data_IF_877965536717
#
_entry.id   IF_877965536717
#
_cell.length_a   1.000
_cell.length_b   1.000
_cell.length_c   1.000
_cell.angle_alpha   90.00
_cell.angle_beta   90.00
_cell.angle_gamma   90.00
#
_symmetry.space_group_name_H-M   'P 1'
#
loop_
_entity.id
_entity.type
_entity.pdbx_description
1 polymer ?
#
# COMPACT_ATOMS: atom_id res chain seq x y z
N UNK A 1 26.93 -1.92 5.49
CA UNK A 1 28.02 -2.32 4.31
C UNK A 1 28.47 -0.79 3.87
N UNK A 2 29.74 -0.13 4.15
CA UNK A 2 30.21 1.24 4.22
C UNK A 2 30.45 1.14 2.31
N UNK A 3 29.75 1.92 1.97
CA UNK A 3 29.71 2.34 0.34
C UNK A 3 30.85 3.13 0.55
N UNK A 4 32.65 2.46 -0.34
CA UNK A 4 33.20 3.58 -0.55
C UNK A 4 32.87 4.64 -2.01
N UNK A 5 32.86 5.44 -1.37
CA UNK A 5 32.92 6.24 -2.83
C UNK A 5 33.57 6.47 -3.50
N UNK A 6 33.65 6.88 -4.57
CA UNK A 6 34.05 6.76 -5.78
C UNK A 6 35.03 7.98 -6.09
N UNK A 7 36.39 7.74 -6.54
CA UNK A 7 37.06 8.69 -6.74
C UNK A 7 37.44 10.44 -7.17
N UNK A 8 35.55 10.33 -8.07
CA UNK A 8 35.24 11.29 -8.50
C UNK A 8 33.86 11.72 -8.33
N UNK A 9 33.81 10.94 -6.92
CA UNK A 9 32.09 11.21 -6.40
C UNK A 9 32.48 13.16 -6.24
N UNK A 10 31.09 13.65 -6.09
CA UNK A 10 30.49 15.18 -6.08
C UNK A 10 30.25 14.77 -4.34
N UNK A 11 29.93 13.90 -3.62
CA UNK A 11 29.52 14.04 -2.68
C UNK A 11 30.44 13.07 -1.64
N UNK A 12 31.41 13.32 -0.71
CA UNK A 12 32.51 12.67 -0.12
C UNK A 12 31.73 12.23 1.06
N UNK A 13 30.79 12.45 1.91
CA UNK A 13 30.14 12.86 2.99
C UNK A 13 28.48 12.76 2.84
N UNK A 14 27.86 12.05 4.78
CA UNK A 14 26.57 12.61 4.43
C UNK A 14 26.42 14.49 4.42
N UNK A 15 25.27 14.29 3.64
CA UNK A 15 24.94 16.04 2.99
C UNK A 15 23.84 15.34 2.66
N UNK A 16 22.81 16.34 2.98
CA UNK A 16 21.71 16.83 2.33
C UNK A 16 21.69 16.75 0.30
N UNK A 17 22.85 16.97 -0.03
CA UNK A 17 23.11 16.73 -1.40
C UNK A 17 22.89 15.51 -1.59
N UNK A 18 22.86 14.09 -1.26
CA UNK A 18 22.74 13.12 -1.07
C UNK A 18 21.33 12.49 -1.45
N UNK A 19 20.46 13.59 -0.88
CA UNK A 19 18.90 13.37 -1.09
C UNK A 19 18.17 13.51 -2.50
N UNK A 20 19.36 14.39 -3.48
CA UNK A 20 18.90 14.91 -4.36
C UNK A 20 18.22 13.89 -5.75
N UNK A 21 18.92 12.51 -5.80
CA UNK A 21 18.32 11.56 -6.41
C UNK A 21 17.03 11.30 -6.40
N UNK A 22 16.69 11.46 -5.02
CA UNK A 22 15.16 11.05 -4.37
C UNK A 22 14.85 12.22 -4.86
N UNK A 23 14.80 13.45 -4.29
CA UNK A 23 14.04 14.38 -4.84
C UNK A 23 13.53 14.23 -6.47
N UNK A 24 14.41 14.32 -7.29
CA UNK A 24 14.72 14.10 -8.91
C UNK A 24 13.46 12.98 -9.50
N UNK A 25 13.06 11.30 -8.41
CA UNK A 25 12.43 10.72 -8.59
C UNK A 25 10.64 11.10 -8.34
N UNK A 26 10.71 11.99 -7.01
CA UNK A 26 9.62 12.59 -6.71
C UNK A 26 8.89 13.49 -7.07
N UNK A 27 10.19 13.96 -7.86
CA UNK A 27 9.00 15.30 -8.95
C UNK A 27 8.94 14.63 -10.36
N UNK A 28 9.83 13.76 -10.43
CA UNK A 28 8.84 13.09 -11.90
C UNK A 28 7.68 11.98 -11.68
N UNK A 29 7.84 11.62 -10.76
CA UNK A 29 6.28 10.70 -9.93
C UNK A 29 5.60 11.92 -10.03
N UNK A 30 5.70 12.89 -9.38
CA UNK A 30 4.56 13.86 -9.48
C UNK A 30 4.06 15.06 -10.92
N UNK A 31 5.03 14.42 -11.78
CA UNK A 31 4.99 14.71 -13.45
C UNK A 31 4.23 13.84 -13.87
N UNK A 32 3.62 12.64 -13.55
CA UNK A 32 2.90 11.77 -13.99
C UNK A 32 3.86 10.75 -14.73
N UNK A 33 4.91 10.82 -15.02
CA UNK A 33 6.14 10.31 -15.46
C UNK A 33 6.27 8.79 -15.03
N UNK A 34 6.42 7.67 -15.35
CA UNK A 34 6.71 6.39 -15.37
C UNK A 34 7.46 6.27 -14.18
N UNK A 35 6.49 5.36 -13.00
CA UNK A 35 7.89 5.02 -11.75
C UNK A 35 9.11 4.38 -12.26
N UNK A 36 8.60 3.24 -13.29
CA UNK A 36 10.12 3.05 -13.29
C UNK A 36 11.15 3.70 -14.45
N UNK A 37 10.81 4.76 -15.01
CA UNK A 37 11.56 5.73 -15.60
C UNK A 37 12.35 6.81 -14.55
N UNK A 38 11.37 6.61 -13.96
CA UNK A 38 11.79 7.67 -12.44
C UNK A 38 12.71 7.31 -11.46
N UNK A 39 12.25 5.92 -11.54
CA UNK A 39 13.75 5.38 -10.68
C UNK A 39 14.63 4.99 -11.20
N UNK A 40 15.17 5.02 -12.58
CA UNK A 40 16.04 4.33 -13.18
C UNK A 40 16.39 6.08 -13.43
N UNK A 41 15.85 6.98 -13.29
CA UNK A 41 16.59 8.01 -13.35
C UNK A 41 17.42 8.69 -12.30
N UNK A 42 16.43 8.21 -11.24
CA UNK A 42 17.12 8.58 -9.44
C UNK A 42 18.56 7.60 -9.46
N UNK A 43 18.35 6.10 -9.82
CA UNK A 43 19.58 5.13 -9.39
C UNK A 43 20.88 5.99 -10.04
N UNK A 44 20.54 6.52 -11.75
CA UNK A 44 21.82 6.84 -12.52
C UNK A 44 22.21 8.42 -12.15
N UNK A 45 21.21 9.07 -11.90
CA UNK A 45 21.98 10.12 -10.82
C UNK A 45 22.36 9.75 -9.77
N UNK A 46 22.12 9.33 -8.59
CA UNK A 46 22.84 8.51 -7.63
C UNK A 46 24.18 7.88 -7.63
N UNK A 47 24.28 7.34 -8.76
CA UNK A 47 25.92 6.34 -9.30
C UNK A 47 26.54 7.87 -9.80
N UNK A 48 26.19 8.57 -10.58
CA UNK A 48 26.88 9.60 -11.18
C UNK A 48 27.81 10.52 -10.00
N UNK A 49 26.27 11.15 -9.19
CA UNK A 49 26.95 11.75 -7.69
C UNK A 49 27.51 11.09 -6.87
N UNK A 50 27.83 9.85 -6.46
CA UNK A 50 28.62 9.33 -5.70
C UNK A 50 30.25 8.82 -6.23
N UNK A 51 29.95 8.84 -7.39
CA UNK A 51 30.95 7.91 -8.54
C UNK A 51 31.39 6.54 -8.88
N UNK A 52 30.30 6.00 -8.40
CA UNK A 52 30.16 4.97 -8.46
C UNK A 52 30.66 4.19 -9.95
N UNK A 53 31.34 3.32 -10.01
CA UNK A 53 32.14 2.27 -10.92
C UNK A 53 30.64 1.42 -11.59
N UNK A 54 31.01 0.82 -12.35
CA UNK A 54 30.12 -0.40 -12.90
C UNK A 54 30.10 -1.22 -11.92
N UNK A 55 31.48 -1.75 -11.60
CA UNK A 55 31.44 -2.88 -10.23
C UNK A 55 30.85 -2.75 -9.25
N UNK A 56 31.29 -2.00 -8.83
CA UNK A 56 30.06 -1.12 -7.17
C UNK A 56 29.13 -0.98 -7.51
N UNK A 57 28.29 -0.46 -8.27
CA UNK A 57 26.94 -0.67 -9.03
C UNK A 57 26.52 -2.05 -9.02
N UNK A 58 27.15 -3.18 -9.53
CA UNK A 58 26.71 -4.37 -9.60
C UNK A 58 27.21 -5.12 -8.06
N UNK A 59 28.06 -4.55 -7.29
CA UNK A 59 28.12 -5.25 -5.72
C UNK A 59 26.65 -4.91 -4.91
N UNK A 60 26.71 -3.14 -5.48
CA UNK A 60 25.69 -3.11 -4.76
C UNK A 60 24.17 -3.27 -5.00
N UNK A 61 24.27 -3.37 -5.80
CA UNK A 61 22.39 -4.28 -6.68
C UNK A 61 22.72 -5.95 -6.40
N UNK A 62 23.74 -6.50 -6.04
CA UNK A 62 23.50 -7.76 -5.81
C UNK A 62 23.37 -7.78 -3.78
N UNK A 63 23.89 -7.08 -3.38
CA UNK A 63 23.74 -6.94 -1.91
C UNK A 63 21.95 -6.57 -1.66
N UNK A 64 21.52 -5.55 -2.72
CA UNK A 64 20.14 -5.40 -2.28
C UNK A 64 19.52 -6.67 -2.73
N UNK A 65 19.70 -7.40 -3.69
CA UNK A 65 18.62 -8.34 -4.34
C UNK A 65 19.00 -9.38 -2.79
N UNK A 66 19.97 -9.54 -2.03
CA UNK A 66 20.08 -10.49 -1.03
C UNK A 66 19.29 -10.42 0.71
N UNK A 67 19.14 -8.75 0.31
CA UNK A 67 18.15 -7.81 1.91
C UNK A 67 16.40 -8.64 1.82
N UNK A 68 16.43 -8.15 3.09
CA UNK A 68 15.29 -8.63 4.00
C UNK A 68 14.15 -7.84 2.39
N UNK A 69 14.11 -6.46 2.64
CA UNK A 69 13.62 -5.49 2.14
C UNK A 69 13.06 -6.12 0.66
N UNK A 70 14.40 -6.62 -0.70
CA UNK A 70 13.92 -6.93 -1.62
C UNK A 70 12.56 -8.37 -1.59
N UNK A 71 13.18 -9.19 -1.17
CA UNK A 71 12.18 -10.15 -0.45
C UNK A 71 10.87 -10.07 0.31
N UNK A 72 10.86 -8.76 0.32
CA UNK A 72 8.94 -8.15 1.27
C UNK A 72 8.90 -7.67 -0.32
N UNK A 73 9.54 -6.88 -1.29
CA UNK A 73 9.03 -6.22 -2.12
C UNK A 73 8.35 -7.90 -2.77
N UNK A 74 9.61 -8.49 -3.62
CA UNK A 74 8.85 -10.33 -3.86
C UNK A 74 7.31 -10.29 -3.86
N UNK A 75 7.39 -10.64 -2.36
CA UNK A 75 5.80 -10.83 -1.60
C UNK A 75 4.41 -9.85 -1.99
N UNK A 76 5.06 -8.60 -1.78
CA UNK A 76 4.32 -7.90 -2.27
C UNK A 76 3.91 -7.95 -3.77
N UNK A 77 4.68 -8.27 -4.46
CA UNK A 77 4.46 -8.32 -6.05
C UNK A 77 4.16 -10.02 -6.53
N UNK A 78 4.18 -11.13 -5.44
CA UNK A 78 3.48 -11.88 -5.73
C UNK A 78 1.92 -11.77 -5.19
N UNK A 79 1.57 -11.07 -4.16
CA UNK A 79 -0.01 -10.88 -3.55
C UNK A 79 -0.73 -9.86 -4.64
N UNK A 80 0.72 -9.07 -5.28
CA UNK A 80 -0.56 -8.39 -6.26
C UNK A 80 -0.95 -8.99 -7.64
N UNK A 81 -0.09 -10.18 -7.77
CA UNK A 81 -0.09 -10.78 -9.03
C UNK A 81 -1.45 -12.18 -8.75
N UNK A 82 -1.36 -12.47 -7.51
CA UNK A 82 -2.40 -13.15 -6.86
C UNK A 82 -4.22 -12.52 -6.90
N UNK A 83 -3.56 -11.21 -6.28
CA UNK A 83 -4.94 -9.82 -6.74
C UNK A 83 -5.38 -10.35 -7.94
N UNK A 84 -4.52 -10.07 -9.05
CA UNK A 84 -5.03 -10.08 -10.35
C UNK A 84 -5.55 -11.87 -10.68
N UNK A 85 -5.19 -12.79 -10.62
CA UNK A 85 -5.92 -13.70 -10.43
C UNK A 85 -7.15 -13.89 -10.07
N UNK A 86 -7.29 -13.68 -8.87
CA UNK A 86 -8.69 -13.55 -7.54
C UNK A 86 -9.35 -12.61 -8.71
N UNK A 87 -9.05 -11.60 -9.47
CA UNK A 87 -10.11 -10.65 -10.20
C UNK A 87 -10.53 -11.10 -11.68
N UNK A 88 -9.80 -11.69 -12.35
CA UNK A 88 -9.48 -12.64 -13.30
C UNK A 88 -10.94 -13.16 -13.70
N UNK A 89 -10.68 -14.01 -12.17
CA UNK A 89 -11.11 -15.53 -12.10
C UNK A 89 -12.66 -14.98 -11.63
N UNK A 90 -12.96 -14.12 -10.85
CA UNK A 90 -14.07 -13.64 -10.96
C UNK A 90 -14.08 -14.09 -9.23
N UNK A 91 -13.41 -14.61 -8.15
CA UNK A 91 -13.51 -15.51 -6.74
C UNK A 91 -13.64 -13.70 -6.21
N UNK A 92 -12.59 -13.01 -6.23
CA UNK A 92 -13.10 -11.52 -5.28
C UNK A 92 -14.42 -11.28 -5.92
N UNK A 93 -15.07 -11.29 -6.70
CA UNK A 93 -16.28 -10.28 -7.23
C UNK A 93 -17.47 -11.76 -6.39
N UNK A 94 -17.34 -12.58 -6.11
CA UNK A 94 -17.95 -13.90 -5.52
C UNK A 94 -18.30 -13.74 -3.86
N UNK A 95 -16.74 -13.30 -3.94
CA UNK A 95 -16.98 -13.03 -2.34
C UNK A 95 -17.36 -11.74 -2.03
N UNK A 96 -17.17 -11.03 -2.60
CA UNK A 96 -18.19 -9.49 -2.12
C UNK A 96 -19.38 -9.51 -2.02
N UNK A 97 -20.15 -10.06 -3.27
CA UNK A 97 -21.10 -10.84 -3.47
C UNK A 97 -21.78 -11.30 -2.42
N UNK A 98 -21.18 -12.58 -2.05
CA UNK A 98 -21.56 -13.30 -0.83
C UNK A 98 -21.54 -12.52 0.42
N UNK A 99 -20.54 -11.61 1.07
CA UNK A 99 -20.90 -10.96 1.96
C UNK A 99 -21.92 -9.70 1.88
N UNK A 100 -22.12 -9.21 0.80
CA UNK A 100 -22.76 -8.13 0.57
C UNK A 100 -24.37 -8.49 1.07
N UNK A 101 -24.99 -10.02 0.03
CA UNK A 101 -26.05 -10.94 0.24
C UNK A 101 -26.00 -11.39 2.12
N UNK A 102 -24.85 -11.90 2.51
CA UNK A 102 -25.32 -12.51 3.91
C UNK A 102 -25.64 -11.30 4.87
N UNK A 103 -24.98 -10.04 4.94
CA UNK A 103 -25.33 -8.53 5.39
C UNK A 103 -26.31 -8.23 5.27
N UNK A 104 -27.08 -8.75 3.78
CA UNK A 104 -28.49 -7.89 3.49
C UNK A 104 -28.75 -6.34 3.90
N UNK A 105 -28.01 -6.12 2.78
CA UNK A 105 -27.59 -4.25 2.45
C UNK A 105 -28.79 -3.89 2.07
N UNK A 106 -30.14 -2.89 3.04
CA UNK A 106 -31.19 -2.79 2.56
C UNK A 106 -30.69 -1.24 3.49
N UNK A 107 -30.09 -1.11 3.93
CA UNK A 107 -29.89 0.53 4.85
C UNK A 107 -28.30 1.15 4.89
N UNK A 108 -28.88 2.57 4.99
CA UNK A 108 -27.27 3.18 4.50
C UNK A 108 -26.03 2.68 5.91
N UNK A 109 -26.67 2.55 6.89
CA UNK A 109 -25.64 1.86 7.85
C UNK A 109 -24.82 0.21 7.75
N UNK A 110 -25.77 -0.66 7.39
CA UNK A 110 -25.47 -1.61 6.29
C UNK A 110 -24.60 -1.78 4.96
N UNK A 111 -24.81 -0.99 4.39
CA UNK A 111 -24.10 -0.37 3.37
C UNK A 111 -23.22 -0.09 3.40
N UNK A 112 -22.79 0.70 4.79
CA UNK A 112 -21.22 1.61 4.83
C UNK A 112 -20.65 0.03 5.70
N UNK A 113 -21.16 -0.54 6.30
CA UNK A 113 -20.28 -1.63 6.86
C UNK A 113 -20.37 -2.70 6.20
N UNK A 114 -21.19 -3.12 5.15
CA UNK A 114 -20.75 -3.94 3.79
C UNK A 114 -19.49 -3.46 3.43
N UNK A 115 -18.91 -2.40 3.03
CA UNK A 115 -17.88 -1.49 2.37
C UNK A 115 -16.79 -2.02 3.35
N UNK A 116 -17.10 -1.71 4.60
CA UNK A 116 -15.73 -1.75 5.39
C UNK A 116 -15.34 -2.88 5.31
N UNK A 117 -16.36 -3.98 5.93
CA UNK A 117 -15.81 -5.55 5.99
C UNK A 117 -15.32 -6.00 4.62
N UNK A 118 -16.10 -5.54 3.29
CA UNK A 118 -15.35 -5.67 2.31
C UNK A 118 -14.02 -5.23 1.55
N UNK A 119 -13.28 -4.29 2.30
CA UNK A 119 -12.46 -3.69 1.90
C UNK A 119 -11.47 -3.48 2.87
N UNK A 120 -11.42 -3.94 4.15
CA UNK A 120 -10.78 -4.30 4.96
C UNK A 120 -10.05 -5.98 4.70
N UNK A 121 -11.27 -7.25 4.41
CA UNK A 121 -11.00 -7.82 3.83
C UNK A 121 -10.01 -7.88 2.85
N UNK A 122 -10.39 -7.46 1.57
CA UNK A 122 -9.99 -7.72 0.14
C UNK A 122 -8.69 -6.88 -0.22
N UNK A 123 -8.53 -5.72 0.71
CA UNK A 123 -7.51 -5.10 0.47
C UNK A 123 -6.37 -6.06 1.48
N UNK A 124 -6.73 -6.19 2.38
CA UNK A 124 -5.71 -7.25 3.42
C UNK A 124 -5.11 -7.96 3.10
N UNK A 125 -5.87 -8.99 2.23
CA UNK A 125 -5.41 -10.12 1.46
C UNK A 125 -5.04 -9.67 -0.07
N UNK A 126 -5.11 -8.97 -0.59
CA UNK A 126 -4.21 -8.71 -1.62
C UNK A 126 -3.36 -7.62 -1.75
N UNK A 127 -2.79 -7.09 -0.29
CA UNK A 127 -1.58 -6.73 -0.09
C UNK A 127 -1.89 -4.77 -0.71
N UNK A 128 -2.75 -4.33 -1.53
CA UNK A 128 -3.13 -3.29 -2.09
C UNK A 128 -4.28 -2.45 -1.98
N UNK A 129 -3.97 -1.50 -1.98
CA UNK A 129 -5.05 -0.07 -1.61
C UNK A 129 -5.73 -0.32 -2.73
N UNK A 130 -5.08 -0.12 -4.10
CA UNK A 130 -5.70 0.07 -5.34
C UNK A 130 -6.28 -0.61 -5.97
N UNK A 131 -5.11 -1.64 -5.88
CA UNK A 131 -5.90 -3.33 -6.64
C UNK A 131 -6.97 -3.73 -5.45
N UNK A 132 -7.58 -3.91 -4.55
CA UNK A 132 -8.35 -4.18 -3.98
C UNK A 132 -9.82 -3.18 -4.01
N UNK A 133 -9.57 -1.87 -4.25
CA UNK A 133 -10.66 -0.94 -4.30
C UNK A 133 -11.15 -1.32 -5.65
N UNK A 134 -10.35 -1.27 -6.81
CA UNK A 134 -10.28 -1.59 -8.31
C UNK A 134 -11.42 -2.55 -8.25
N UNK A 135 -11.14 -3.88 -7.27
CA UNK A 135 -12.41 -4.81 -7.49
C UNK A 135 -13.70 -4.62 -6.67
N UNK A 136 -13.63 -3.80 -5.77
CA UNK A 136 -14.85 -3.40 -4.47
C UNK A 136 -15.52 -2.26 -5.52
N UNK A 137 -14.99 -1.35 -5.99
CA UNK A 137 -15.87 -0.28 -6.65
C UNK A 137 -16.71 -0.62 -7.13
N UNK A 138 -16.39 -1.39 -8.44
CA UNK A 138 -17.87 -1.69 -9.61
C UNK A 138 -19.16 -2.45 -8.65
N UNK A 139 -18.82 -3.16 -7.77
CA UNK A 139 -19.88 -3.62 -6.79
C UNK A 139 -20.59 -2.68 -5.95
N UNK A 140 -19.83 -2.19 -4.86
CA UNK A 140 -20.69 -1.40 -3.92
C UNK A 140 -20.59 0.09 -3.98
N UNK A 141 -19.93 0.61 -5.42
CA UNK A 141 -20.72 2.19 -5.70
C UNK A 141 -21.86 2.65 -6.25
N UNK A 142 -22.55 1.07 -6.86
CA UNK A 142 -24.08 1.25 -7.41
C UNK A 142 -25.15 0.92 -6.14
N UNK A 143 -24.63 0.04 -4.97
CA UNK A 143 -24.98 -0.29 -3.51
C UNK A 143 -25.29 1.36 -3.14
N UNK A 144 -24.55 1.86 -3.33
CA UNK A 144 -23.85 2.86 -2.07
C UNK A 144 -24.94 4.26 -2.62
N UNK A 145 -24.57 3.96 -3.97
CA UNK A 145 -25.75 5.05 -5.10
C UNK A 145 -26.81 5.24 -4.83
N UNK A 146 -27.45 3.73 -4.65
CA UNK A 146 -28.82 3.38 -4.95
C UNK A 146 -29.50 3.70 -3.55
N UNK A 147 -29.09 3.72 -2.49
CA UNK A 147 -29.34 3.95 -0.99
C UNK A 147 -28.88 5.48 -0.34
N UNK A 148 -28.52 6.39 -1.31
CA UNK A 148 -28.38 7.86 -1.27
C UNK A 148 -27.25 8.08 -0.93
N UNK A 149 -26.43 7.12 -0.17
CA UNK A 149 -24.61 7.44 0.09
C UNK A 149 -24.02 8.62 -0.55
N UNK A 150 -23.67 9.42 0.07
CA UNK A 150 -22.56 10.96 -0.59
C UNK A 150 -21.49 10.53 -0.67
N UNK A 151 -21.19 10.95 -2.69
CA UNK A 151 -20.12 10.03 -2.98
C UNK A 151 -18.29 10.19 -1.83
N UNK A 152 -18.48 11.63 -1.26
CA UNK A 152 -17.69 11.94 -0.78
C UNK A 152 -17.44 10.75 0.81
N UNK A 153 -18.48 10.29 1.40
CA UNK A 153 -18.65 9.15 2.42
C UNK A 153 -18.03 7.64 1.41
N UNK A 154 -18.63 7.54 0.32
CA UNK A 154 -18.15 6.42 -0.34
C UNK A 154 -16.82 6.40 -0.15
N UNK A 155 -15.98 7.69 -0.69
CA UNK A 155 -14.49 7.37 -1.07
C UNK A 155 -13.76 7.72 0.52
N UNK A 156 -14.65 8.04 1.14
CA UNK A 156 -13.55 8.12 2.80
C UNK A 156 -13.61 6.66 3.16
N UNK A 157 -14.62 5.88 3.17
CA UNK A 157 -14.90 4.50 3.41
C UNK A 157 -14.17 3.70 2.85
N UNK A 158 -13.70 3.63 1.46
CA UNK A 158 -12.84 2.99 0.61
C UNK A 158 -11.42 3.53 1.25
N UNK A 159 -11.39 4.26 1.19
CA UNK A 159 -9.80 4.73 1.62
C UNK A 159 -9.33 4.03 2.78
N UNK A 160 -10.16 4.49 4.07
CA UNK A 160 -9.55 4.41 5.12
C UNK A 160 -10.08 2.77 5.82
N UNK A 161 -11.33 2.29 4.89
CA UNK A 161 -11.47 0.35 5.51
C UNK A 161 -10.16 -0.40 4.45
N UNK A 162 -9.81 0.05 3.57
CA UNK A 162 -8.52 -0.06 2.98
C UNK A 162 -7.47 0.19 3.77
N UNK A 163 -6.88 1.24 4.00
CA UNK A 163 -5.88 1.19 4.86
C UNK A 163 -5.70 0.29 5.94
N UNK A 164 -6.62 0.21 6.93
CA UNK A 164 -7.04 -0.58 7.75
C UNK A 164 -6.93 -2.22 7.42
N UNK A 165 -7.13 -2.66 5.82
CA UNK A 165 -6.73 -3.47 5.66
C UNK A 165 -5.21 -4.32 5.76
N UNK A 166 -4.99 -2.74 4.88
CA UNK A 166 -3.36 -2.83 4.81
C UNK A 166 -2.90 -3.07 6.07
N UNK A 167 -3.36 -2.68 7.20
CA UNK A 167 -2.35 -2.43 8.26
C UNK A 167 -2.85 -3.74 8.96
N UNK A 168 -3.74 -4.67 8.99
CA UNK A 168 -4.42 -5.79 9.33
C UNK A 168 -3.81 -6.85 8.43
N UNK A 169 -3.64 -6.73 7.29
CA UNK A 169 -3.13 -7.64 6.53
C UNK A 169 -1.64 -8.38 7.10
N UNK A 170 -1.27 -10.08 6.90
CA UNK A 170 -0.40 -10.40 7.37
C UNK A 170 0.84 -10.44 6.54
N UNK A 171 0.49 -10.23 4.87
CA UNK A 171 1.22 -10.27 4.05
C UNK A 171 1.53 -8.74 3.06
N UNK A 172 0.79 -7.60 3.76
CA UNK A 172 0.67 -6.57 3.28
C UNK A 172 2.28 -5.84 3.45
N UNK A 173 3.11 -5.02 2.14
CA UNK A 173 4.39 -4.10 3.01
C UNK A 173 4.32 -3.78 4.03
N UNK A 174 3.04 -3.06 4.40
CA UNK A 174 3.01 -1.60 5.47
C UNK A 174 3.47 -2.89 6.81
N UNK A 175 2.83 -3.81 7.17
CA UNK A 175 3.25 -5.50 7.89
C UNK A 175 4.42 -5.69 7.77
N UNK A 176 5.10 -6.19 6.98
CA UNK A 176 5.85 -6.78 6.56
C UNK A 176 6.91 -6.19 7.08
N UNK A 177 7.16 -4.27 6.98
CA UNK A 177 8.56 -3.37 6.46
C UNK A 177 8.01 -3.21 8.56
N UNK A 178 7.13 -3.16 9.05
CA UNK A 178 7.20 -2.89 10.25
C UNK A 178 7.72 -4.25 11.09
N UNK A 179 7.16 -5.30 10.60
CA UNK A 179 7.76 -6.44 11.45
C UNK A 179 9.35 -6.50 11.51
N UNK A 180 9.96 -6.17 10.21
CA UNK A 180 11.36 -6.08 9.65
C UNK A 180 11.74 -4.80 10.91
N UNK A 181 11.86 -4.02 10.87
CA UNK A 181 12.22 -2.78 11.75
C UNK A 181 12.08 -2.80 12.92
N UNK A 182 10.50 -3.26 13.69
CA UNK A 182 10.48 -3.37 15.40
C UNK A 182 10.98 -4.80 15.45
N UNK A 183 11.72 -5.83 14.98
CA UNK A 183 11.57 -6.88 15.43
C UNK A 183 10.45 -8.00 15.84
N UNK A 184 9.29 -7.31 16.13
CA UNK A 184 8.19 -8.02 16.23
C UNK A 184 7.52 -9.09 15.42
N UNK A 185 7.26 -9.93 16.22
CA UNK A 185 6.10 -11.14 15.49
C UNK A 185 5.16 -10.41 15.05
N UNK A 186 3.85 -10.89 13.94
CA UNK A 186 2.69 -10.66 13.25
C UNK A 186 1.85 -10.28 15.02
N UNK A 187 1.82 -11.35 15.30
CA UNK A 187 0.51 -11.33 16.44
C UNK A 187 1.20 -10.14 17.41
N UNK A 188 2.47 -9.88 17.77
CA UNK A 188 2.71 -9.05 18.97
C UNK A 188 2.45 -7.68 17.93
N UNK A 189 2.55 -7.27 16.90
CA UNK A 189 2.34 -6.21 15.92
C UNK A 189 1.01 -5.93 15.82
N UNK A 190 0.10 -7.04 15.63
CA UNK A 190 -1.55 -7.09 15.13
C UNK A 190 -2.34 -6.79 16.59
N UNK A 191 -1.55 -7.07 18.14
CA UNK A 191 -2.30 -6.98 18.89
C UNK A 191 -1.83 -5.59 19.55
N UNK A 192 -0.33 -5.44 19.76
CA UNK A 192 -0.30 -4.06 20.69
C UNK A 192 0.15 -2.86 19.48
N UNK A 193 -0.13 -3.16 18.22
CA UNK A 193 0.06 -1.64 17.15
C UNK A 193 -1.60 -1.36 15.89
N UNK A 194 -1.61 -2.58 15.62
CA UNK A 194 -2.41 -2.60 13.94
C UNK A 194 -3.99 -2.79 14.67
N UNK A 195 -4.39 -3.58 15.84
CA UNK A 195 -5.97 -3.63 16.07
C UNK A 195 -5.66 -2.50 17.02
N UNK A 196 -5.71 -2.09 18.20
CA UNK A 196 -5.56 -0.28 18.49
C UNK A 196 -5.82 0.78 17.62
N UNK A 197 -4.61 1.06 16.81
CA UNK A 197 -5.12 1.83 15.68
C UNK A 197 -5.98 2.19 15.10
N UNK A 198 -6.49 0.67 14.57
CA UNK A 198 -7.15 0.56 13.20
C UNK A 198 -8.52 0.81 14.12
N UNK A 199 -9.04 -0.07 15.51
CA UNK A 199 -10.04 0.34 15.66
C UNK A 199 -10.56 2.25 16.14
N UNK A 200 -9.95 2.81 16.46
CA UNK A 200 -9.36 4.20 16.56
C UNK A 200 -10.10 4.97 15.88
N UNK A 201 -9.14 4.58 13.96
CA UNK A 201 -9.31 5.05 12.96
C UNK A 201 -10.71 4.72 12.51
N UNK A 202 -11.26 3.54 12.14
CA UNK A 202 -12.60 3.19 11.77
C UNK A 202 -13.59 4.04 13.17
N UNK A 203 -13.83 3.91 14.40
CA UNK A 203 -14.20 5.00 14.63
C UNK A 203 -14.49 5.74 14.61
N UNK A 204 -13.43 7.16 14.49
CA UNK A 204 -12.77 8.29 13.86
C UNK A 204 -13.60 8.33 12.67
N UNK A 205 -13.74 7.50 11.79
CA UNK A 205 -14.02 7.70 10.37
C UNK A 205 -15.32 7.18 10.49
N UNK A 206 -15.72 6.66 11.25
CA UNK A 206 -17.53 5.88 11.25
C UNK A 206 -18.49 7.37 11.48
N UNK A 207 -17.83 7.66 12.64
CA UNK A 207 -17.88 9.24 13.63
C UNK A 207 -18.40 10.57 12.30
N UNK A 208 -17.47 10.61 11.37
CA UNK A 208 -17.16 11.75 10.56
C UNK A 208 -17.97 11.41 9.44
N UNK A 209 -17.98 10.09 8.38
CA UNK A 209 -18.58 9.92 8.01
C UNK A 209 -20.38 9.82 8.24
N UNK A 210 -20.93 9.88 9.28
CA UNK A 210 -22.36 9.94 9.56
C UNK A 210 -22.85 11.21 10.05
N UNK A 211 -21.67 12.23 10.04
CA UNK A 211 -21.79 13.74 10.42
C UNK A 211 -22.19 14.49 9.42
N UNK A 212 -21.67 13.86 7.92
CA UNK A 212 -21.23 14.16 6.81
C UNK A 212 -21.95 13.92 5.49
N UNK A 213 -23.00 12.93 5.89
CA UNK A 213 -24.42 12.06 5.63
C UNK A 213 -25.27 12.94 5.45
N UNK A 214 -25.37 13.63 7.20
CA UNK A 214 -26.54 14.65 6.92
C UNK A 214 -26.65 15.50 6.60
#
# INVERSE_FOLDING_TARGET
>A
MEIEFGSWAIVHAPSLLALIPLIVYIVMAFRGKNNVSGLITGIALAAIMFGLNLKQLAQIFQAALGSTTVLIGIIILAGAGLGVLMSETRVTHTLVYWIVKKIGVNTQTKAKLALVIVSILICGMLGTLGGGNAVIAPIMIPIMASLGIAPTVVAVLFKTAGEVGLILGPLTGVTLITMEVTGLSYVQLLLYAALPFSLVWLIGTWIGVNRTQK
#
